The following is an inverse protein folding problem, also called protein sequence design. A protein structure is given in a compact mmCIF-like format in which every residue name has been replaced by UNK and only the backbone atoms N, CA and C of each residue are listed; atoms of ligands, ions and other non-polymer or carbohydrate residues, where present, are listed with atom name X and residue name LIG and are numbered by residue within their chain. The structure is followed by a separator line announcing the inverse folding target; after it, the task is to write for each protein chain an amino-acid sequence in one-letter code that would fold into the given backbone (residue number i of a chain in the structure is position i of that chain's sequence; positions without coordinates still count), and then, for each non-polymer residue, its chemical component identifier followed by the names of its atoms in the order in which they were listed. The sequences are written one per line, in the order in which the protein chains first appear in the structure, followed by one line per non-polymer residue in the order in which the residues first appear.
data_IF_104839448596
#
_entry.id   IF_104839448596
#
_cell.length_a   1.000
_cell.length_b   1.000
_cell.length_c   1.000
_cell.angle_alpha   90.00
_cell.angle_beta   90.00
_cell.angle_gamma   90.00
#
_symmetry.space_group_name_H-M   'P 1'
#
loop_
_entity.id
_entity.type
_entity.pdbx_description
1 polymer ?
#
# COMPACT_ATOMS: atom_id res chain seq x y z
N UNK A 1 -31.61 -4.62 -21.12
CA UNK A 1 -30.82 -4.59 -20.05
C UNK A 1 -30.28 -3.18 -19.87
N UNK A 2 -31.04 -2.16 -19.80
CA UNK A 2 -30.51 -0.54 -20.05
C UNK A 2 -28.58 -0.60 -19.08
N UNK A 3 -27.74 -0.34 -20.11
CA UNK A 3 -26.50 -0.13 -19.53
C UNK A 3 -26.18 1.35 -18.86
N UNK A 4 -26.41 1.72 -17.44
CA UNK A 4 -26.16 2.84 -16.68
C UNK A 4 -24.91 2.86 -16.75
N UNK A 5 -24.32 3.28 -17.55
CA UNK A 5 -22.78 4.45 -17.02
C UNK A 5 -23.46 5.06 -16.71
N UNK A 6 -23.71 4.95 -15.00
CA UNK A 6 -23.44 6.38 -14.03
C UNK A 6 -21.91 6.04 -14.06
N UNK A 7 -21.38 7.02 -15.20
CA UNK A 7 -19.81 7.90 -15.28
C UNK A 7 -20.00 8.29 -13.98
N UNK A 8 -19.56 8.00 -13.20
CA UNK A 8 -19.40 8.33 -11.38
C UNK A 8 -18.42 9.48 -11.45
N UNK A 9 -18.71 10.75 -11.05
CA UNK A 9 -18.34 11.72 -11.61
C UNK A 9 -16.85 12.04 -10.74
N UNK A 10 -15.72 11.60 -11.43
CA UNK A 10 -14.13 11.55 -11.34
C UNK A 10 -13.63 12.77 -10.68
N UNK A 11 -12.74 12.69 -9.65
CA UNK A 11 -11.77 13.93 -9.78
C UNK A 11 -10.63 13.69 -10.29
N UNK A 12 -10.00 14.59 -10.81
CA UNK A 12 -8.66 15.09 -11.09
C UNK A 12 -8.21 16.70 -10.72
N UNK A 13 -6.61 16.39 -11.02
CA UNK A 13 -6.26 17.53 -11.03
C UNK A 13 -6.35 18.62 -12.47
N UNK A 14 -6.71 19.76 -12.53
CA UNK A 14 -6.80 20.77 -14.07
C UNK A 14 -5.19 20.71 -14.15
N UNK A 15 -5.02 20.53 -15.48
CA UNK A 15 -3.91 20.91 -15.88
C UNK A 15 -3.17 22.50 -15.89
N UNK A 16 -3.86 22.77 -15.78
CA UNK A 16 -3.63 24.71 -16.02
C UNK A 16 -3.50 25.42 -14.73
N UNK A 17 -4.51 24.95 -13.68
CA UNK A 17 -4.34 25.63 -12.68
C UNK A 17 -3.54 24.50 -11.60
N UNK A 18 -3.57 23.36 -11.42
CA UNK A 18 -3.67 22.64 -10.27
C UNK A 18 -4.49 22.20 -8.97
N UNK A 19 -5.66 22.68 -9.80
CA UNK A 19 -7.07 22.63 -8.64
C UNK A 19 -8.32 21.24 -9.36
N UNK A 20 -8.65 20.56 -7.92
CA UNK A 20 -9.14 19.19 -8.25
C UNK A 20 -10.50 19.74 -8.72
N UNK A 21 -11.04 19.39 -9.58
CA UNK A 21 -12.29 19.83 -10.42
C UNK A 21 -13.02 18.39 -11.20
N UNK A 22 -13.98 18.05 -11.31
CA UNK A 22 -15.10 17.18 -11.95
C UNK A 22 -14.91 16.30 -13.68
N UNK A 23 -14.49 15.53 -13.70
CA UNK A 23 -14.52 14.99 -15.30
C UNK A 23 -16.28 15.12 -15.66
N UNK A 24 -17.23 16.10 -15.01
CA UNK A 24 -18.23 16.15 -15.55
C UNK A 24 -18.57 17.41 -16.10
N UNK A 25 -16.89 18.24 -16.01
CA UNK A 25 -17.47 19.95 -16.18
C UNK A 25 -16.60 20.25 -17.86
N UNK A 26 -17.45 20.51 -18.37
CA UNK A 26 -16.93 21.02 -19.41
C UNK A 26 -15.98 22.53 -19.08
N UNK A 27 -15.51 23.04 -18.39
CA UNK A 27 -15.02 23.45 -17.87
C UNK A 27 -14.59 23.90 -16.60
N UNK A 28 -13.13 24.44 -16.47
CA UNK A 28 -12.78 24.94 -15.10
C UNK A 28 -13.43 25.78 -14.28
N UNK A 29 -14.17 25.43 -13.17
CA UNK A 29 -14.39 26.99 -12.30
C UNK A 29 -13.20 27.55 -11.80
N UNK A 30 -12.20 27.25 -11.75
CA UNK A 30 -11.20 28.11 -11.35
C UNK A 30 -10.39 29.19 -12.02
N UNK A 31 -9.79 28.58 -13.07
CA UNK A 31 -9.26 29.34 -13.88
C UNK A 31 -9.67 29.53 -15.41
N UNK A 32 -11.04 28.65 -15.97
CA UNK A 32 -11.55 28.85 -16.93
C UNK A 32 -11.84 28.67 -18.10
N UNK A 33 -10.53 28.13 -17.52
CA UNK A 33 -10.16 26.90 -19.34
C UNK A 33 -11.08 25.75 -19.48
N UNK A 34 -11.58 25.79 -21.36
CA UNK A 34 -12.58 24.76 -21.57
C UNK A 34 -11.64 23.42 -21.21
N UNK A 35 -12.07 22.39 -20.81
CA UNK A 35 -12.34 20.90 -20.10
C UNK A 35 -12.33 19.96 -21.01
N UNK A 36 -11.55 19.77 -21.97
CA UNK A 36 -11.37 18.55 -22.80
C UNK A 36 -12.06 16.96 -21.88
N UNK A 37 -13.07 16.43 -22.28
CA UNK A 37 -13.84 15.22 -21.88
C UNK A 37 -12.75 14.07 -21.93
N UNK A 38 -12.28 14.44 -23.03
CA UNK A 38 -11.54 13.06 -23.34
C UNK A 38 -10.16 12.97 -22.36
N UNK A 39 -9.47 13.59 -22.27
CA UNK A 39 -8.12 14.55 -21.96
C UNK A 39 -8.29 14.38 -20.14
N UNK A 40 -9.73 14.74 -19.90
CA UNK A 40 -10.02 14.39 -18.06
C UNK A 40 -10.35 13.32 -17.90
N UNK A 41 -10.92 12.37 -18.78
CA UNK A 41 -11.10 10.92 -18.35
C UNK A 41 -10.17 10.28 -18.07
N UNK A 42 -8.40 10.37 -18.85
CA UNK A 42 -7.43 10.25 -19.02
C UNK A 42 -6.68 10.72 -17.71
N UNK A 43 -6.67 11.79 -17.33
CA UNK A 43 -6.28 12.46 -16.11
C UNK A 43 -6.90 11.84 -14.44
N UNK A 44 -8.28 11.62 -14.95
CA UNK A 44 -8.77 10.83 -13.70
C UNK A 44 -8.25 9.21 -13.66
N UNK A 45 -7.98 9.01 -14.64
CA UNK A 45 -7.11 7.62 -14.34
C UNK A 45 -5.80 7.27 -14.07
N UNK A 46 -5.23 8.43 -14.40
CA UNK A 46 -3.60 8.49 -13.80
C UNK A 46 -3.93 8.77 -12.05
N UNK A 47 -4.96 9.80 -11.80
CA UNK A 47 -5.01 10.03 -10.42
C UNK A 47 -5.41 8.93 -9.87
N UNK A 48 -6.73 8.14 -10.36
CA UNK A 48 -6.94 7.67 -9.47
C UNK A 48 -6.15 5.84 -9.39
N UNK A 49 -4.93 5.87 -10.28
CA UNK A 49 -4.07 4.79 -10.37
C UNK A 49 -3.00 5.58 -9.23
N UNK A 50 -2.64 6.86 -9.60
CA UNK A 50 -1.97 7.21 -7.87
C UNK A 50 -2.21 6.95 -6.50
N UNK A 51 -3.86 7.41 -6.52
CA UNK A 51 -4.37 7.23 -5.31
C UNK A 51 -4.17 5.56 -4.88
N UNK A 52 -4.85 4.74 -5.76
CA UNK A 52 -4.72 3.32 -5.40
C UNK A 52 -2.86 2.64 -5.14
N UNK A 53 -2.27 3.75 -5.64
CA UNK A 53 -0.97 3.32 -5.29
C UNK A 53 -0.57 3.71 -3.78
N UNK A 54 -0.66 4.75 -3.04
CA UNK A 54 -0.52 5.75 -2.42
C UNK A 54 -1.28 4.55 -1.07
N UNK A 55 -2.47 4.17 -1.39
CA UNK A 55 -3.65 3.63 -0.49
C UNK A 55 -3.06 2.18 -0.23
N UNK A 56 -2.69 1.40 -1.52
CA UNK A 56 -1.85 0.07 -1.29
C UNK A 56 -0.57 0.57 -0.34
N UNK A 57 0.54 1.61 -0.82
CA UNK A 57 1.69 1.57 -0.18
C UNK A 57 1.31 2.11 1.44
N UNK A 58 0.55 2.64 1.64
CA UNK A 58 0.10 2.54 3.34
C UNK A 58 -0.88 1.58 3.96
N UNK A 59 -1.00 0.46 3.23
CA UNK A 59 -1.51 -0.57 3.84
C UNK A 59 -0.32 -1.50 3.86
N UNK A 60 1.13 -1.82 2.90
CA UNK A 60 1.60 -2.68 3.48
C UNK A 60 2.75 -2.19 4.03
N UNK A 61 2.60 -0.60 4.77
CA UNK A 61 3.23 -0.14 5.71
C UNK A 61 2.76 -0.88 7.32
N UNK A 62 1.38 -0.41 7.51
CA UNK A 62 0.65 -0.92 8.09
C UNK A 62 0.76 -2.59 8.32
N UNK A 63 0.89 -3.59 7.36
CA UNK A 63 0.72 -4.69 7.17
C UNK A 63 2.32 -5.19 7.90
N UNK A 64 3.16 -4.87 7.32
CA UNK A 64 4.89 -4.80 7.88
C UNK A 64 4.53 -4.15 9.40
N UNK A 65 3.94 -3.43 10.19
CA UNK A 65 3.75 -3.06 11.09
C UNK A 65 3.35 -4.20 12.07
N UNK A 66 2.36 -4.64 11.80
CA UNK A 66 1.55 -5.55 12.84
C UNK A 66 2.24 -7.27 12.84
N UNK A 67 3.44 -7.19 11.52
CA UNK A 67 4.28 -8.60 11.85
C UNK A 67 5.06 -8.56 13.31
N UNK A 68 5.68 -7.68 13.49
CA UNK A 68 6.50 -7.53 15.50
C UNK A 68 5.16 -7.72 16.54
N UNK A 69 4.40 -6.81 16.20
CA UNK A 69 3.30 -6.94 17.22
C UNK A 69 2.56 -8.58 17.18
N UNK A 70 2.32 -8.98 16.15
CA UNK A 70 1.56 -10.38 15.71
C UNK A 70 2.50 -11.70 16.60
N UNK A 71 4.05 -11.14 16.35
CA UNK A 71 5.53 -11.94 17.06
C UNK A 71 5.15 -12.14 18.17
N UNK A 72 5.03 -10.72 19.43
CA UNK A 72 5.45 -10.56 20.01
C UNK A 72 4.44 -11.18 21.21
N UNK A 73 3.16 -11.18 20.48
CA UNK A 73 2.02 -11.82 21.22
C UNK A 73 1.49 -13.25 20.80
N UNK A 74 3.05 -13.98 19.76
CA UNK A 74 2.40 -15.44 19.78
C UNK A 74 3.20 -16.07 20.90
N UNK A 75 3.68 -15.33 22.02
CA UNK A 75 4.17 -15.75 22.55
C UNK A 75 3.31 -15.89 24.22
N UNK A 76 1.93 -15.60 24.18
CA UNK A 76 1.01 -15.39 25.38
C UNK A 76 0.05 -16.10 25.43
N UNK A 77 0.36 -17.15 26.68
CA UNK A 77 -0.27 -18.44 26.44
C UNK A 77 -1.60 -18.93 26.26
N UNK A 78 -2.14 -17.51 26.58
CA UNK A 78 -3.58 -17.79 25.80
C UNK A 78 -4.26 -17.85 25.08
N UNK A 79 -3.34 -16.56 24.11
CA UNK A 79 -3.85 -16.03 22.64
C UNK A 79 -2.20 -16.50 21.43
N UNK A 80 -1.73 -16.93 22.09
CA UNK A 80 -0.42 -17.39 21.30
C UNK A 80 -0.47 -18.14 20.03
N UNK A 81 -1.36 -18.64 20.54
CA UNK A 81 -1.85 -19.98 19.29
C UNK A 81 -2.21 -19.41 17.72
N UNK A 82 -3.27 -18.31 17.95
CA UNK A 82 -4.31 -17.85 17.26
C UNK A 82 -2.93 -16.47 16.62
N UNK A 83 -2.34 -15.87 16.97
CA UNK A 83 -1.32 -14.97 17.02
C UNK A 83 -0.28 -15.22 16.18
N UNK A 84 0.30 -16.90 16.40
CA UNK A 84 1.25 -17.43 15.80
C UNK A 84 0.79 -17.41 14.57
N UNK A 85 -0.40 -18.09 13.86
CA UNK A 85 -0.95 -18.30 12.88
C UNK A 85 -0.97 -16.60 12.21
N UNK A 86 -1.60 -15.94 12.24
CA UNK A 86 -1.64 -14.55 12.39
C UNK A 86 -0.22 -13.44 11.92
N UNK A 87 1.03 -14.42 12.83
CA UNK A 87 2.67 -14.07 12.11
C UNK A 87 3.01 -14.53 11.04
N UNK A 88 2.78 -15.91 10.91
CA UNK A 88 2.74 -16.57 9.29
C UNK A 88 2.27 -16.01 8.19
N UNK A 89 0.75 -15.98 8.77
CA UNK A 89 0.14 -15.22 7.91
C UNK A 89 0.63 -14.10 6.85
N UNK A 90 0.69 -13.07 8.11
CA UNK A 90 1.86 -11.22 7.52
C UNK A 90 3.04 -11.92 7.02
N UNK A 91 3.76 -12.63 7.67
CA UNK A 91 5.28 -12.74 6.81
C UNK A 91 5.17 -13.69 5.59
N UNK A 92 3.99 -14.13 4.76
CA UNK A 92 3.97 -14.80 4.11
C UNK A 92 2.64 -13.61 2.77
N UNK A 93 2.34 -13.30 3.27
CA UNK A 93 1.27 -11.82 2.44
C UNK A 93 2.03 -11.03 2.49
N UNK A 94 2.76 -10.29 3.12
CA UNK A 94 3.80 -9.00 2.99
C UNK A 94 4.66 -9.01 1.65
N UNK A 95 5.23 -9.77 1.24
CA UNK A 95 6.09 -9.91 0.56
C UNK A 95 5.62 -10.32 -1.00
N UNK A 96 4.25 -10.85 -0.67
CA UNK A 96 3.55 -11.11 -1.74
C UNK A 96 2.62 -9.63 -2.35
N UNK A 97 2.56 -8.65 -1.50
CA UNK A 97 1.64 -7.86 -2.00
C UNK A 97 2.70 -6.73 -2.34
N UNK A 98 4.00 -6.90 -1.32
CA UNK A 98 5.14 -6.02 -1.92
C UNK A 98 5.69 -6.12 -3.63
N UNK A 99 5.74 -7.46 -4.02
CA UNK A 99 6.20 -8.17 -5.31
C UNK A 99 4.99 -7.39 -6.49
N UNK A 100 3.49 -7.65 -5.53
CA UNK A 100 2.08 -6.90 -6.47
C UNK A 100 2.13 -5.60 -6.59
N UNK A 101 2.82 -4.55 -5.70
CA UNK A 101 2.90 -3.39 -5.26
C UNK A 101 3.90 -2.83 -6.91
N UNK A 102 4.96 -3.48 -6.58
CA UNK A 102 6.15 -3.16 -7.60
C UNK A 102 5.94 -3.45 -9.04
N UNK A 103 5.13 -4.53 -9.59
CA UNK A 103 4.69 -5.10 -10.65
C UNK A 103 3.87 -4.08 -11.03
N UNK A 104 2.82 -4.02 -10.41
CA UNK A 104 1.19 -2.87 -10.81
C UNK A 104 2.08 -1.07 -10.65
N UNK A 105 2.43 -1.00 -9.91
CA UNK A 105 2.65 0.48 -10.13
C UNK A 105 4.25 1.14 -10.79
N UNK A 106 5.09 0.37 -11.57
CA UNK A 106 6.02 0.61 -12.17
C UNK A 106 5.92 1.94 -12.92
N UNK A 107 7.03 2.78 -12.63
CA UNK A 107 7.23 4.30 -13.38
C UNK A 107 5.70 5.22 -13.73
N UNK A 108 5.29 5.18 -12.93
CA UNK A 108 3.74 6.29 -12.59
C UNK A 108 4.82 7.49 -12.60
N UNK A 109 4.06 8.08 -13.90
CA UNK A 109 5.04 9.73 -14.07
C UNK A 109 3.54 10.57 -13.18
N UNK A 110 4.00 11.45 -12.27
CA UNK A 110 3.44 12.55 -11.50
C UNK A 110 4.23 13.01 -10.54
N UNK A 111 3.83 14.27 -10.47
CA UNK A 111 5.26 15.26 -9.71
C UNK A 111 4.23 15.29 -8.13
N UNK A 112 3.07 14.36 -7.53
CA UNK A 112 2.51 14.50 -6.52
C UNK A 112 3.92 13.91 -5.47
N UNK A 113 4.07 14.83 -4.51
CA UNK A 113 4.75 13.95 -3.40
C UNK A 113 4.55 13.01 -2.81
N UNK A 114 3.42 13.01 -2.46
CA UNK A 114 2.47 11.49 -1.95
C UNK A 114 3.12 10.64 -2.14
N UNK A 115 3.33 10.08 -3.69
CA UNK A 115 3.54 9.06 -4.31
C UNK A 115 5.39 8.94 -4.17
N UNK A 116 5.94 9.97 -3.87
CA UNK A 116 7.28 9.66 -3.48
C UNK A 116 6.83 9.17 -1.60
N UNK A 117 6.21 9.54 -1.16
CA UNK A 117 6.35 9.21 0.50
C UNK A 117 5.54 7.66 0.33
N UNK A 118 4.57 7.04 -0.71
CA UNK A 118 3.80 6.19 -0.91
C UNK A 118 5.24 4.87 -1.02
N UNK A 119 5.87 5.18 -2.09
CA UNK A 119 7.46 4.28 -2.83
C UNK A 119 8.23 4.16 -1.53
N UNK A 120 8.87 5.44 -0.39
CA UNK A 120 9.32 5.22 0.48
C UNK A 120 9.00 4.53 1.86
N UNK A 121 7.94 4.76 1.75
CA UNK A 121 6.73 3.73 3.22
C UNK A 121 7.13 2.12 2.47
N UNK A 122 6.72 1.75 1.25
CA UNK A 122 7.14 0.42 0.76
C UNK A 122 8.17 0.28 0.63
N UNK A 123 9.32 0.81 0.77
CA UNK A 123 10.76 0.62 1.42
C UNK A 123 10.94 0.55 2.97
N UNK A 124 10.62 1.07 3.70
CA UNK A 124 10.53 1.16 4.91
C UNK A 124 9.78 -0.46 5.22
N UNK A 125 8.75 -0.55 4.74
CA UNK A 125 8.05 -1.97 4.91
C UNK A 125 8.71 -3.32 4.96
N UNK A 126 9.57 -3.27 3.61
CA UNK A 126 10.17 -4.29 2.82
C UNK A 126 11.98 -4.17 4.55
N UNK A 127 12.14 -3.20 4.68
CA UNK A 127 13.50 -3.05 5.73
C UNK A 127 12.83 -3.71 7.34
N UNK A 128 11.30 -3.16 7.89
CA UNK A 128 10.64 -4.10 8.51
C UNK A 128 10.75 -5.48 8.21
N UNK A 129 9.75 -5.76 7.48
CA UNK A 129 10.03 -7.45 7.65
C UNK A 129 11.24 -7.87 7.59
N UNK A 130 12.42 -7.26 6.35
CA UNK A 130 13.44 -7.98 6.77
C UNK A 130 14.69 -8.40 7.65
N UNK A 131 14.18 -7.62 8.51
CA UNK A 131 14.97 -7.59 10.23
C UNK A 131 14.02 -8.46 11.38
N UNK A 132 12.42 -8.47 10.55
CA UNK A 132 11.74 -9.58 11.32
C UNK A 132 12.35 -10.93 10.69
N UNK A 133 12.85 -10.74 9.74
CA UNK A 133 13.33 -12.62 9.33
C UNK A 133 14.99 -13.02 10.28
N UNK A 134 15.42 -11.46 10.02
CA UNK A 134 16.73 -11.99 10.80
C UNK A 134 16.36 -11.93 12.81
N UNK A 135 15.62 -11.74 13.56
CA UNK A 135 15.33 -11.22 14.50
C UNK A 135 14.61 -13.20 14.96
N UNK A 136 13.32 -13.24 14.23
CA UNK A 136 12.82 -14.47 13.92
C UNK A 136 13.98 -15.92 13.89
N UNK A 137 15.03 -16.21 12.68
CA UNK A 137 16.28 -16.59 13.01
C UNK A 137 16.41 -16.74 14.22
N UNK A 138 17.50 -15.85 14.71
CA UNK A 138 18.31 -15.51 15.99
C UNK A 138 17.68 -16.20 16.87
N UNK A 139 16.08 -15.88 17.06
CA UNK A 139 15.43 -16.22 18.87
C UNK A 139 15.32 -17.59 18.42
N UNK A 140 15.31 -18.16 16.97
CA UNK A 140 14.57 -19.82 16.88
C UNK A 140 15.78 -20.75 17.05
N UNK A 141 17.00 -20.04 16.62
CA UNK A 141 18.43 -20.48 16.89
C UNK A 141 18.97 -20.64 18.68
N UNK A 142 18.33 -19.73 18.86
CA UNK A 142 18.96 -19.54 20.41
C UNK A 142 17.86 -20.52 21.54
N UNK A 143 16.34 -20.46 21.26
CA UNK A 143 16.04 -21.70 21.78
C UNK A 143 16.18 -22.92 21.30
N UNK A 144 16.49 -23.46 20.11
CA UNK A 144 17.39 -24.84 19.53
C UNK A 144 18.28 -25.04 20.20
N UNK A 145 19.10 -24.06 20.82
CA UNK A 145 20.56 -24.08 21.90
C UNK A 145 19.86 -24.57 23.15
N UNK A 146 19.16 -23.18 23.49
CA UNK A 146 18.47 -23.85 24.85
C UNK A 146 18.04 -25.23 24.93
N UNK A 147 16.93 -25.86 24.62
CA UNK A 147 16.15 -27.21 24.49
C UNK A 147 17.17 -28.10 24.63
N UNK A 148 18.62 -27.86 23.61
CA UNK A 148 19.66 -28.84 23.19
C UNK A 148 19.87 -28.80 24.61
N UNK A 149 20.94 -28.02 25.53
CA UNK A 149 21.56 -28.00 26.48
C UNK A 149 20.61 -28.54 28.34
N UNK A 150 19.13 -28.59 27.81
CA UNK A 150 17.99 -29.03 28.88
C UNK A 150 18.08 -30.71 28.79
N UNK A 151 17.98 -30.96 27.61
CA UNK A 151 17.79 -32.71 27.26
C UNK A 151 19.27 -33.39 27.93
#
# INVERSE_FOLDING_TARGET
MANLNLSTPRVFQCPACGEFINTAMTECKFCGVAVDAEASTQAAEVQAKVGNACSDGSYLKISARAIPVAYAVSFIPLIGGAAGWAWVILMILTPILFVRWWMKYPGIQTNDADYKKAKASTWVSIAIWGAMIVVWLLVSALLAIVLRTIQ
#
